data_IF_682862520980
#
_entry.id   IF_682862520980
#
_cell.length_a   1.000
_cell.length_b   1.000
_cell.length_c   1.000
_cell.angle_alpha   90.00
_cell.angle_beta   90.00
_cell.angle_gamma   90.00
#
_symmetry.space_group_name_H-M   'P 1'
#
loop_
_entity.id
_entity.type
_entity.pdbx_description
1 polymer ?
#
# COMPACT_ATOMS: atom_id res chain seq x y z
N UNK A 1 6.65 -15.67 -41.77
CA UNK A 1 7.26 -15.57 -40.67
C UNK A 1 6.85 -13.88 -40.39
N UNK A 2 5.17 -13.80 -40.35
CA UNK A 2 4.76 -12.43 -39.81
C UNK A 2 3.95 -12.65 -38.69
N UNK A 3 3.46 -11.70 -37.50
CA UNK A 3 2.65 -11.46 -36.67
C UNK A 3 2.30 -12.29 -35.85
N UNK A 4 3.28 -12.31 -34.86
CA UNK A 4 2.82 -13.13 -33.72
C UNK A 4 2.56 -12.12 -32.38
N UNK A 5 2.85 -10.84 -32.91
CA UNK A 5 2.42 -9.44 -31.45
C UNK A 5 2.06 -8.51 -32.71
N UNK A 6 0.40 -8.97 -33.48
CA UNK A 6 -0.34 -7.96 -33.39
C UNK A 6 -1.46 -8.42 -31.96
N UNK A 7 -0.36 -7.62 -31.07
CA UNK A 7 -1.69 -7.31 -29.92
C UNK A 7 -2.91 -6.67 -30.00
N UNK A 8 -4.40 -7.02 -30.37
CA UNK A 8 -5.33 -6.83 -30.89
C UNK A 8 -5.81 -5.61 -29.40
N UNK A 9 -5.15 -4.26 -29.50
CA UNK A 9 -5.65 -3.55 -28.34
C UNK A 9 -7.50 -2.90 -28.34
N UNK A 10 -8.04 -3.44 -29.14
CA UNK A 10 -9.28 -3.58 -29.27
C UNK A 10 -10.04 -4.33 -28.68
N UNK A 11 -9.14 -4.83 -28.19
CA UNK A 11 -10.10 -6.33 -27.24
C UNK A 11 -9.63 -5.48 -25.90
N UNK A 12 -9.40 -5.44 -25.44
CA UNK A 12 -9.24 -4.36 -24.09
C UNK A 12 -10.25 -3.71 -23.33
N UNK A 13 -11.26 -3.63 -23.87
CA UNK A 13 -12.37 -3.17 -23.14
C UNK A 13 -12.40 -2.90 -21.66
N UNK A 14 -11.69 -1.95 -21.12
CA UNK A 14 -11.61 -1.59 -19.54
C UNK A 14 -13.24 -1.03 -19.05
N UNK A 15 -14.23 -2.48 -18.71
CA UNK A 15 -15.58 -2.21 -18.61
C UNK A 15 -15.52 -1.93 -16.99
N UNK A 16 -14.71 -2.62 -15.83
CA UNK A 16 -14.94 -2.71 -14.67
C UNK A 16 -13.31 -2.32 -14.32
N UNK A 17 -13.68 -1.61 -12.95
CA UNK A 17 -12.78 -0.32 -11.88
C UNK A 17 -13.09 -1.02 -10.50
N UNK A 18 -12.09 -1.40 -9.99
CA UNK A 18 -11.99 -1.85 -8.83
C UNK A 18 -13.01 -0.38 -7.36
N UNK A 19 -13.18 -1.34 -6.20
CA UNK A 19 -14.08 0.08 -5.66
C UNK A 19 -13.37 1.21 -5.40
N UNK A 20 -14.44 1.95 -5.83
CA UNK A 20 -13.65 3.77 -5.80
C UNK A 20 -13.43 4.12 -4.59
N UNK A 21 -14.69 3.75 -3.58
CA UNK A 21 -14.17 3.92 -2.24
C UNK A 21 -13.06 3.33 -1.48
N UNK A 22 -12.53 2.52 -1.92
CA UNK A 22 -11.20 1.54 -1.25
C UNK A 22 -10.07 2.13 -2.04
N UNK A 23 -10.08 2.51 -3.29
CA UNK A 23 -9.08 3.15 -3.78
C UNK A 23 -8.89 4.75 -3.55
N UNK A 24 -9.85 5.55 -2.79
CA UNK A 24 -9.82 7.02 -2.06
C UNK A 24 -9.53 6.42 -0.83
N UNK A 25 -9.52 5.52 -0.25
CA UNK A 25 -9.08 5.22 1.23
C UNK A 25 -7.58 4.36 0.71
N UNK A 26 -6.88 4.06 0.00
CA UNK A 26 -5.59 3.56 -0.45
C UNK A 26 -4.97 5.00 -1.01
N UNK A 27 -5.28 6.39 -1.92
CA UNK A 27 -4.82 7.40 -2.03
C UNK A 27 -4.45 8.16 -0.65
N UNK A 28 -5.53 8.17 -0.03
CA UNK A 28 -5.50 8.99 1.46
C UNK A 28 -4.49 8.06 2.15
N UNK A 29 -4.16 7.04 2.78
CA UNK A 29 -3.45 6.32 3.51
C UNK A 29 -1.91 6.52 2.55
N UNK A 30 -1.86 6.38 1.52
CA UNK A 30 -0.80 6.49 1.48
C UNK A 30 0.20 8.27 1.52
N UNK A 31 -0.66 9.50 0.86
CA UNK A 31 -0.43 10.15 1.29
C UNK A 31 -0.55 10.56 2.65
N UNK A 32 -1.01 10.07 3.60
CA UNK A 32 -0.53 10.33 5.46
C UNK A 32 0.60 9.66 5.84
N UNK A 33 0.98 8.64 4.81
CA UNK A 33 2.29 8.27 5.35
C UNK A 33 3.73 8.77 4.82
N UNK A 34 3.31 9.27 3.58
CA UNK A 34 4.28 10.17 2.60
C UNK A 34 4.23 11.42 3.72
N UNK A 35 3.23 11.75 3.97
CA UNK A 35 3.34 13.23 4.87
C UNK A 35 4.18 12.75 6.18
N UNK A 36 3.73 11.72 6.76
CA UNK A 36 4.07 11.39 8.28
C UNK A 36 5.55 11.42 7.79
N UNK A 37 6.26 10.60 7.13
CA UNK A 37 7.13 9.94 7.00
C UNK A 37 8.10 11.30 6.65
N UNK A 38 7.59 12.32 5.59
CA UNK A 38 8.51 13.23 5.68
C UNK A 38 8.91 14.20 7.14
N UNK A 39 7.70 14.10 8.09
CA UNK A 39 8.07 14.90 9.14
C UNK A 39 8.77 14.57 9.86
N UNK A 40 8.82 12.67 9.96
CA UNK A 40 10.27 11.68 10.88
C UNK A 40 11.17 12.34 10.39
N UNK A 41 10.96 12.08 9.04
CA UNK A 41 12.48 12.78 8.13
C UNK A 41 13.33 13.86 8.51
N UNK A 42 12.40 14.97 8.50
CA UNK A 42 12.81 16.15 9.32
C UNK A 42 13.48 16.92 10.54
N UNK A 43 12.49 15.84 11.07
CA UNK A 43 12.42 16.29 12.99
C UNK A 43 13.81 15.31 13.36
N UNK A 44 14.13 14.05 12.61
CA UNK A 44 15.40 13.55 13.07
C UNK A 44 16.29 13.85 12.37
N UNK A 45 16.48 14.97 11.14
CA UNK A 45 17.38 15.32 10.56
C UNK A 45 18.34 14.36 9.70
N UNK A 46 17.52 12.98 9.18
CA UNK A 46 18.12 12.30 8.66
C UNK A 46 18.30 12.60 7.22
N UNK A 47 19.03 13.28 6.61
CA UNK A 47 19.15 13.44 4.89
C UNK A 47 18.66 12.45 4.34
N UNK A 48 17.39 12.57 3.76
CA UNK A 48 17.29 11.35 2.50
C UNK A 48 18.01 10.60 2.20
N UNK A 49 18.76 9.79 2.61
CA UNK A 49 19.73 8.84 1.94
C UNK A 49 18.46 8.22 0.57
N UNK A 50 19.36 7.35 -0.48
CA UNK A 50 18.50 7.15 -1.93
C UNK A 50 18.03 5.71 -0.98
N UNK A 51 17.84 5.23 -0.30
CA UNK A 51 17.21 4.33 0.16
C UNK A 51 16.34 4.59 0.66
N UNK A 52 15.36 5.86 1.05
CA UNK A 52 14.70 6.28 1.70
C UNK A 52 13.64 6.44 0.33
N UNK A 53 14.69 6.95 -0.82
CA UNK A 53 13.71 7.06 -1.93
C UNK A 53 13.60 5.98 -2.75
N UNK A 54 14.40 4.44 -2.57
CA UNK A 54 13.87 3.53 -2.89
C UNK A 54 13.08 2.82 -2.50
N UNK A 55 12.96 2.81 -0.80
CA UNK A 55 11.41 2.40 -0.30
C UNK A 55 10.33 3.09 -1.32
N UNK A 56 9.84 4.34 -0.84
CA UNK A 56 9.10 5.41 -1.69
C UNK A 56 8.64 4.59 -3.05
N UNK A 57 9.53 4.57 -4.15
CA UNK A 57 9.40 4.30 -5.34
C UNK A 57 9.13 2.71 -5.16
N UNK A 58 9.50 1.85 -4.32
CA UNK A 58 8.96 0.54 -4.37
C UNK A 58 7.35 0.31 -3.63
N UNK A 59 7.07 1.06 -2.70
CA UNK A 59 5.57 1.51 -2.29
C UNK A 59 4.73 1.82 -3.42
N UNK A 60 5.00 2.94 -4.66
CA UNK A 60 4.43 3.04 -5.58
C UNK A 60 4.11 1.63 -6.63
N UNK A 61 5.37 1.45 -7.15
CA UNK A 61 5.49 0.09 -7.70
C UNK A 61 4.32 -0.77 -7.60
N UNK A 62 4.50 -1.17 -6.29
CA UNK A 62 3.59 -2.10 -5.02
C UNK A 62 2.27 -1.77 -5.30
N UNK A 63 1.90 -0.32 -5.19
CA UNK A 63 0.05 0.01 -5.22
C UNK A 63 -0.18 0.15 -6.68
N UNK A 64 0.95 0.40 -7.63
CA UNK A 64 0.40 0.56 -9.35
C UNK A 64 0.61 -0.99 -10.10
N UNK A 65 1.32 -1.60 -9.66
CA UNK A 65 1.14 -3.47 -10.02
C UNK A 65 -0.19 -3.77 -9.11
N UNK A 66 -0.37 -3.45 -8.51
CA UNK A 66 -1.94 -4.10 -7.22
C UNK A 66 -2.91 -3.65 -7.92
N UNK A 67 -3.21 -2.18 -8.29
CA UNK A 67 -4.11 -1.85 -8.77
C UNK A 67 -4.58 -2.45 -9.97
N UNK A 68 -3.32 -2.48 -10.85
CA UNK A 68 -3.42 -2.58 -12.55
C UNK A 68 -3.62 -4.65 -12.35
N UNK A 69 -3.52 -5.33 -11.63
CA UNK A 69 -3.68 -6.41 -11.01
C UNK A 69 -5.13 -6.67 -10.67
N UNK A 70 -5.63 -5.92 -10.38
CA UNK A 70 -7.49 -5.67 -9.76
C UNK A 70 -7.79 -5.46 -11.24
N UNK A 71 -7.76 -4.29 -11.86
CA UNK A 71 -8.28 -4.33 -13.03
C UNK A 71 -8.54 -4.95 -13.97
N UNK A 72 -7.18 -6.41 -14.18
CA UNK A 72 -6.85 -7.32 -15.12
C UNK A 72 -8.00 -8.31 -14.85
N UNK A 73 -8.15 -8.68 -13.44
CA UNK A 73 -9.27 -9.84 -12.66
C UNK A 73 -10.62 -9.03 -12.90
N UNK A 74 -10.45 -7.71 -12.61
CA UNK A 74 -12.23 -7.84 -13.16
C UNK A 74 -12.73 -7.81 -14.35
N UNK A 75 -11.62 -7.12 -15.71
CA UNK A 75 -12.46 -7.38 -16.80
C UNK A 75 -12.04 -8.30 -17.19
N UNK A 76 -10.88 -9.33 -16.67
CA UNK A 76 -10.72 -11.04 -17.43
C UNK A 76 -12.27 -11.70 -16.49
N UNK A 77 -13.04 -11.47 -16.22
CA UNK A 77 -14.02 -12.64 -15.44
C UNK A 77 -15.38 -11.74 -15.20
N UNK A 78 -15.43 -10.46 -15.69
CA UNK A 78 -16.24 -9.85 -15.96
C UNK A 78 -17.48 -9.36 -14.80
N UNK A 79 -16.68 -8.95 -13.84
CA UNK A 79 -16.87 -8.42 -12.65
C UNK A 79 -18.00 -9.86 -11.73
N UNK A 80 -19.08 -10.53 -12.03
CA UNK A 80 -20.09 -11.11 -12.03
C UNK A 80 -19.55 -12.17 -11.06
N UNK A 81 -18.36 -12.52 -10.46
CA UNK A 81 -17.89 -13.65 -10.08
C UNK A 81 -17.35 -13.37 -8.25
N UNK A 82 -18.67 -13.38 -7.54
CA UNK A 82 -18.32 -12.45 -6.19
C UNK A 82 -16.50 -12.99 -5.57
N UNK A 83 -15.94 -13.72 -5.69
CA UNK A 83 -14.45 -14.32 -5.48
C UNK A 83 -13.85 -12.85 -5.87
N UNK A 84 -13.79 -12.74 -7.18
CA UNK A 84 -13.03 -11.60 -7.96
C UNK A 84 -13.15 -10.24 -7.21
N UNK A 85 -14.66 -9.79 -6.99
CA UNK A 85 -14.44 -8.76 -6.05
C UNK A 85 -14.01 -8.51 -4.81
N UNK A 86 -14.13 -10.11 -3.88
CA UNK A 86 -13.54 -10.22 -2.29
C UNK A 86 -11.91 -10.01 -2.34
N UNK A 87 -11.78 -10.95 -3.72
CA UNK A 87 -9.91 -10.53 -3.83
C UNK A 87 -9.78 -9.11 -3.72
N UNK A 88 -10.13 -8.49 -4.90
CA UNK A 88 -9.86 -6.82 -5.35
C UNK A 88 -10.00 -5.96 -4.11
N UNK A 89 -11.37 -6.26 -3.17
CA UNK A 89 -11.25 -5.45 -1.74
C UNK A 89 -10.24 -5.80 -0.84
N UNK A 90 -10.43 -7.42 -0.62
CA UNK A 90 -9.13 -7.50 0.23
C UNK A 90 -8.08 -7.21 -0.48
N UNK A 91 -7.69 -6.91 -1.36
CA UNK A 91 -5.93 -6.58 -2.10
C UNK A 91 -5.89 -4.94 -1.49
N UNK A 92 -7.20 -4.19 -1.97
CA UNK A 92 -7.28 -2.81 -1.74
C UNK A 92 -6.84 -2.59 -0.33
N UNK A 93 -8.31 -3.37 0.66
CA UNK A 93 -7.79 -3.36 1.94
C UNK A 93 -6.70 -3.31 2.73
N UNK A 94 -5.99 -4.84 1.97
CA UNK A 94 -4.33 -5.15 2.73
C UNK A 94 -3.45 -3.77 2.15
N UNK A 95 -3.51 -2.88 1.23
CA UNK A 95 -3.11 -1.74 1.01
C UNK A 95 -3.12 -0.82 2.26
N UNK A 96 -4.54 -0.56 2.97
CA UNK A 96 -4.73 0.04 3.41
C UNK A 96 -4.24 0.04 4.70
N UNK A 97 -4.37 -1.25 5.12
CA UNK A 97 -3.84 -2.01 6.55
C UNK A 97 -2.23 -1.52 6.79
N UNK A 98 -1.55 -2.25 5.60
CA UNK A 98 0.10 -1.79 5.01
C UNK A 98 0.33 -0.22 5.36
N UNK A 99 -0.24 0.38 5.01
CA UNK A 99 0.34 2.12 4.81
C UNK A 99 -0.07 2.54 6.31
N UNK A 100 -1.49 2.07 7.10
CA UNK A 100 -1.82 2.18 7.98
C UNK A 100 -1.13 2.16 9.21
N UNK A 101 -0.48 0.72 9.40
CA UNK A 101 0.65 0.45 10.07
C UNK A 101 2.31 1.50 9.83
N UNK A 102 2.65 2.01 8.68
CA UNK A 102 3.45 2.35 8.48
C UNK A 102 3.40 3.95 9.04
N UNK A 103 1.99 4.46 9.18
CA UNK A 103 1.96 5.82 9.38
C UNK A 103 2.10 5.82 11.25
N UNK A 104 1.40 4.69 11.78
CA UNK A 104 1.62 4.42 13.21
C UNK A 104 3.08 4.42 13.80
N UNK A 105 3.90 3.74 12.81
CA UNK A 105 5.32 3.40 12.60
C UNK A 105 6.22 4.73 12.84
N UNK A 106 6.05 5.77 11.68
CA UNK A 106 6.35 7.02 11.47
C UNK A 106 5.76 8.21 12.54
N UNK A 107 5.04 8.11 13.17
CA UNK A 107 4.05 8.99 14.37
C UNK A 107 4.77 8.24 15.53
N UNK A 108 4.71 7.04 15.84
CA UNK A 108 5.70 6.98 16.96
C UNK A 108 7.38 7.10 16.89
N UNK A 109 7.92 7.02 15.89
CA UNK A 109 9.48 7.38 15.30
C UNK A 109 9.27 9.25 15.86
N UNK A 110 7.89 9.69 15.39
CA UNK A 110 9.00 11.09 15.70
C UNK A 110 8.45 11.15 16.77
N UNK A 111 7.78 10.68 18.07
CA UNK A 111 7.70 11.30 19.43
C UNK A 111 7.17 9.92 20.18
N UNK A 112 7.92 9.18 20.58
CA UNK A 112 8.15 7.98 21.43
C UNK A 112 7.86 8.47 23.12
N UNK A 113 7.76 9.51 23.47
CA UNK A 113 8.11 9.89 24.76
C UNK A 113 6.69 10.38 25.42
N UNK A 114 5.92 11.03 24.53
CA UNK A 114 4.45 11.48 24.53
C UNK A 114 3.84 10.50 25.66
N UNK A 115 2.78 10.76 26.46
CA UNK A 115 1.59 9.89 27.01
C UNK A 115 1.10 9.16 25.67
N UNK A 116 0.63 9.94 24.78
CA UNK A 116 -0.13 9.21 23.42
C UNK A 116 0.68 8.46 23.14
N UNK A 117 1.88 8.41 22.31
CA UNK A 117 2.59 7.45 21.80
C UNK A 117 2.53 6.51 22.66
N UNK A 118 3.20 6.28 24.15
CA UNK A 118 2.99 5.17 25.09
C UNK A 118 1.74 4.19 25.03
N UNK A 119 1.01 5.22 25.12
CA UNK A 119 -0.66 4.47 25.52
C UNK A 119 -0.83 3.78 24.70
N UNK A 120 -1.53 4.97 23.18
CA UNK A 120 -1.98 4.81 21.96
C UNK A 120 -1.53 4.38 21.46
N UNK A 121 -0.56 4.84 20.76
CA UNK A 121 0.29 4.56 19.39
C UNK A 121 1.02 3.67 19.51
N UNK A 122 1.82 2.84 20.55
CA UNK A 122 2.99 1.67 20.99
C UNK A 122 1.48 0.34 21.18
N UNK A 123 0.49 0.62 21.74
CA UNK A 123 -0.37 -0.87 22.07
C UNK A 123 -0.81 -1.18 20.59
N UNK A 124 -1.15 0.03 19.78
CA UNK A 124 -2.29 -0.33 18.27
C UNK A 124 -1.04 -0.46 17.81
N UNK A 125 0.14 0.03 17.52
CA UNK A 125 1.71 -0.63 16.76
C UNK A 125 1.78 -1.86 16.78
N UNK A 126 1.88 -2.35 18.30
CA UNK A 126 1.97 -3.56 18.60
C UNK A 126 0.85 -4.64 17.70
N UNK A 127 -0.25 -4.49 17.92
CA UNK A 127 -1.45 -5.03 17.87
C UNK A 127 -1.21 -5.21 15.63
N UNK A 128 -1.19 -4.11 15.14
CA UNK A 128 -1.06 -4.31 13.73
C UNK A 128 0.57 -4.94 13.48
N UNK A 129 1.64 -4.82 14.41
CA UNK A 129 2.78 -5.47 13.90
C UNK A 129 3.06 -6.80 14.56
N UNK A 130 2.09 -7.54 15.09
CA UNK A 130 2.51 -8.78 16.22
C UNK A 130 2.03 -9.99 14.76
N UNK A 131 1.78 -9.35 13.63
CA UNK A 131 1.95 -10.61 12.41
C UNK A 131 2.97 -9.95 11.94
N UNK A 132 3.07 -9.16 11.47
CA UNK A 132 4.45 -8.68 10.50
C UNK A 132 5.88 -9.07 11.57
N UNK A 133 6.04 -9.12 12.80
CA UNK A 133 7.03 -9.84 13.05
C UNK A 133 8.41 -10.67 13.19
N UNK A 134 6.83 -11.66 12.84
CA UNK A 134 7.41 -12.57 11.92
C UNK A 134 8.20 -12.47 10.89
N UNK A 135 7.81 -11.55 9.86
CA UNK A 135 8.35 -11.41 8.50
C UNK A 135 9.98 -10.43 8.10
N UNK A 136 9.84 -9.86 8.89
CA UNK A 136 10.97 -8.76 9.47
C UNK A 136 12.58 -9.08 10.21
N UNK A 137 12.73 -10.42 10.59
CA UNK A 137 13.57 -11.23 11.15
C UNK A 137 14.08 -11.18 10.68
N UNK A 138 14.01 -11.46 8.86
CA UNK A 138 14.85 -11.97 7.52
C UNK A 138 15.41 -11.01 6.71
N UNK A 139 15.93 -9.62 6.91
CA UNK A 139 16.65 -9.19 6.52
C UNK A 139 18.00 -8.60 7.50
N UNK A 140 19.45 -9.28 6.76
CA UNK A 140 20.72 -8.88 7.75
C UNK A 140 21.00 -7.50 7.69
#
# INVERSE_FOLDING_TARGET
MKTLFAADWSAFSISFYPSYNLLAWVFIAMVLDLVTGIIKAVIHRNARTSSGYRKTARKLTQYIGSIMVSVILMNTFQQEHPVVQYVNDGLLILLIYIETTSIFGNLYAIDNTSMFARYFIAPVLRLLTLYMRKLHREQP
#
